data_IF_777791575704
#
_entry.id   IF_777791575704
#
_cell.length_a   1.000
_cell.length_b   1.000
_cell.length_c   1.000
_cell.angle_alpha   90.00
_cell.angle_beta   90.00
_cell.angle_gamma   90.00
#
_symmetry.space_group_name_H-M   'P 1'
#
loop_
_entity.id
_entity.type
_entity.pdbx_description
1 polymer ?
#
# COMPACT_ATOMS: atom_id res chain seq x y z
N UNK A 1 -34.85 -9.20 -52.96
CA UNK A 1 -34.62 -9.76 -52.22
C UNK A 1 -33.39 -10.86 -51.98
N UNK A 2 -32.23 -10.24 -51.19
CA UNK A 2 -32.80 -10.46 -49.36
C UNK A 2 -31.50 -9.40 -49.18
N UNK A 3 -31.48 -8.07 -48.12
CA UNK A 3 -30.92 -7.86 -47.68
C UNK A 3 -31.16 -7.73 -46.10
N UNK A 4 -30.57 -9.03 -45.17
CA UNK A 4 -30.92 -8.91 -43.78
C UNK A 4 -30.02 -9.38 -43.87
N UNK A 5 -28.28 -9.39 -42.60
CA UNK A 5 -28.01 -10.36 -41.86
C UNK A 5 -26.46 -9.52 -41.95
N UNK A 6 -26.28 -8.23 -41.11
CA UNK A 6 -24.72 -7.73 -40.78
C UNK A 6 -24.67 -6.50 -40.06
N UNK A 7 -25.28 -7.51 -38.89
CA UNK A 7 -25.37 -5.96 -37.52
C UNK A 7 -25.86 -6.87 -36.44
N UNK A 8 -24.77 -7.93 -36.19
CA UNK A 8 -25.35 -8.33 -34.86
C UNK A 8 -23.48 -8.95 -34.38
N UNK A 9 -22.41 -8.05 -34.47
CA UNK A 9 -21.18 -8.48 -34.43
C UNK A 9 -20.22 -7.30 -33.82
N UNK A 10 -20.49 -6.29 -33.81
CA UNK A 10 -19.39 -5.03 -32.55
C UNK A 10 -20.05 -4.86 -31.58
N UNK A 11 -20.67 -5.30 -30.85
CA UNK A 11 -21.11 -5.56 -29.94
C UNK A 11 -20.21 -5.92 -28.55
N UNK A 12 -20.51 -7.33 -28.67
CA UNK A 12 -19.56 -8.53 -27.95
C UNK A 12 -18.35 -8.00 -26.57
N UNK A 13 -17.22 -7.39 -27.38
CA UNK A 13 -15.95 -6.88 -27.30
C UNK A 13 -16.42 -5.44 -26.26
N UNK A 14 -17.57 -4.76 -26.24
CA UNK A 14 -17.95 -3.37 -25.66
C UNK A 14 -18.16 -4.43 -24.04
N UNK A 15 -19.00 -5.22 -24.12
CA UNK A 15 -19.34 -5.77 -22.32
C UNK A 15 -18.40 -6.37 -21.32
N UNK A 16 -17.83 -7.11 -21.99
CA UNK A 16 -16.40 -7.74 -20.95
C UNK A 16 -15.84 -6.62 -21.03
N UNK A 17 -15.09 -5.65 -21.14
CA UNK A 17 -14.39 -4.62 -21.24
C UNK A 17 -14.87 -3.72 -20.13
N UNK A 18 -16.48 -3.64 -20.15
CA UNK A 18 -17.33 -3.03 -19.42
C UNK A 18 -17.43 -3.62 -18.08
N UNK A 19 -17.10 -4.90 -17.64
CA UNK A 19 -17.38 -5.48 -16.70
C UNK A 19 -16.32 -5.58 -15.89
N UNK A 20 -15.15 -5.96 -16.37
CA UNK A 20 -13.79 -5.73 -16.08
C UNK A 20 -13.36 -4.27 -15.48
N UNK A 21 -13.97 -3.35 -16.05
CA UNK A 21 -13.76 -2.27 -15.44
C UNK A 21 -14.79 -1.37 -14.29
N UNK A 22 -15.84 -2.14 -14.62
CA UNK A 22 -16.87 -1.80 -13.15
C UNK A 22 -15.99 -2.18 -11.94
N UNK A 23 -15.66 -3.80 -11.84
CA UNK A 23 -15.07 -4.60 -10.64
C UNK A 23 -14.00 -3.04 -10.11
N UNK A 24 -12.99 -2.13 -11.03
CA UNK A 24 -12.34 -1.19 -10.29
C UNK A 24 -13.08 -0.16 -9.17
N UNK A 25 -14.42 0.30 -10.37
CA UNK A 25 -14.63 1.29 -10.41
C UNK A 25 -16.20 1.34 -9.52
N UNK A 26 -16.74 1.57 -9.11
CA UNK A 26 -17.98 2.21 -8.49
C UNK A 26 -18.83 3.36 -9.12
N UNK A 27 -19.87 3.66 -9.69
CA UNK A 27 -20.52 4.94 -10.11
C UNK A 27 -21.94 5.00 -9.27
N UNK A 28 -22.36 5.97 -8.72
CA UNK A 28 -23.56 6.23 -8.39
C UNK A 28 -24.11 6.88 -9.56
N UNK A 29 -25.55 6.91 -9.00
CA UNK A 29 -26.86 7.51 -10.23
C UNK A 29 -26.61 9.14 -10.01
N UNK A 30 -25.04 9.84 -9.67
CA UNK A 30 -25.26 11.26 -10.25
C UNK A 30 -23.76 11.61 -10.89
N UNK A 31 -23.28 10.61 -10.76
CA UNK A 31 -22.29 10.32 -12.08
C UNK A 31 -20.61 10.30 -11.16
N UNK A 32 -20.56 10.31 -9.54
CA UNK A 32 -19.69 10.45 -9.26
C UNK A 32 -18.70 8.87 -9.22
N UNK A 33 -17.40 9.16 -9.60
CA UNK A 33 -16.64 7.29 -9.87
C UNK A 33 -15.89 7.46 -8.03
N UNK A 34 -16.45 6.10 -7.47
CA UNK A 34 -16.07 5.78 -6.42
C UNK A 34 -14.97 4.67 -6.63
N UNK A 35 -14.10 4.42 -6.07
CA UNK A 35 -12.77 2.53 -5.76
C UNK A 35 -12.36 2.30 -4.50
N UNK A 36 -12.53 1.05 -4.43
CA UNK A 36 -12.04 0.37 -3.13
C UNK A 36 -10.47 0.58 -2.64
N UNK A 37 -10.33 1.01 -1.54
CA UNK A 37 -8.73 0.59 -1.34
C UNK A 37 -8.77 -0.13 0.05
N UNK A 38 -7.42 -0.69 0.49
CA UNK A 38 -7.53 -1.69 1.89
C UNK A 38 -6.51 -0.68 2.79
N UNK A 39 -7.17 -0.19 4.11
CA UNK A 39 -5.93 0.66 5.32
C UNK A 39 -6.11 -0.41 6.12
N UNK A 40 -4.79 -1.15 6.31
CA UNK A 40 -4.42 -1.95 7.68
C UNK A 40 -3.07 -1.27 8.56
N UNK A 41 -3.72 -2.00 9.83
CA UNK A 41 -2.47 -1.90 10.88
C UNK A 41 -3.04 -0.60 11.80
N UNK A 42 -2.06 0.33 12.09
CA UNK A 42 -2.07 1.22 13.20
C UNK A 42 -2.88 2.28 12.47
N UNK A 43 -4.03 1.95 12.07
CA UNK A 43 -5.05 2.99 11.86
C UNK A 43 -6.05 3.23 12.89
N UNK A 44 -7.04 4.63 13.13
CA UNK A 44 -8.29 4.05 13.53
C UNK A 44 -9.54 3.84 13.31
N UNK A 45 -9.35 3.36 12.13
CA UNK A 45 -10.33 2.52 11.34
C UNK A 45 -9.93 1.56 10.02
N UNK A 46 -9.07 0.69 10.42
CA UNK A 46 -8.61 -0.22 9.19
C UNK A 46 -10.01 -1.20 8.88
N UNK A 47 -9.58 -1.33 7.65
CA UNK A 47 -10.77 -2.25 6.61
C UNK A 47 -10.36 -1.67 5.14
N UNK A 48 -11.61 -2.51 4.46
CA UNK A 48 -11.92 -1.77 3.45
C UNK A 48 -12.65 -0.30 2.94
N UNK A 49 -12.44 0.49 2.55
CA UNK A 49 -12.92 2.18 1.90
C UNK A 49 -13.12 2.18 0.76
N UNK A 50 -14.71 2.73 0.62
CA UNK A 50 -15.08 2.91 -0.72
C UNK A 50 -14.76 4.73 -0.26
N UNK A 51 -13.88 5.42 -1.50
CA UNK A 51 -13.48 6.29 -1.86
C UNK A 51 -13.40 7.17 -2.99
N UNK A 52 -13.58 7.97 -3.32
CA UNK A 52 -13.57 9.16 -4.50
C UNK A 52 -12.61 8.56 -5.65
N UNK A 53 -12.44 8.50 -6.84
CA UNK A 53 -11.43 7.90 -7.70
C UNK A 53 -10.49 9.57 -7.56
N UNK A 54 -9.49 9.16 -7.69
CA UNK A 54 -8.08 10.59 -7.24
C UNK A 54 -8.07 10.88 -5.94
N UNK A 55 -8.26 10.39 -5.20
CA UNK A 55 -7.96 11.12 -3.54
C UNK A 55 -6.71 11.15 -3.40
N UNK A 56 -6.13 12.17 -2.81
CA UNK A 56 -5.07 12.05 -2.21
C UNK A 56 -4.83 11.20 -0.72
N UNK A 57 -3.73 10.98 -0.72
CA UNK A 57 -3.20 9.99 0.32
C UNK A 57 -3.19 10.61 1.68
N UNK A 58 -3.25 11.94 2.36
CA UNK A 58 -3.36 12.57 3.30
C UNK A 58 -5.40 12.73 3.67
N UNK A 59 -6.08 12.95 2.50
CA UNK A 59 -7.18 12.88 2.71
C UNK A 59 -7.79 11.31 2.84
N UNK A 60 -7.18 10.15 2.34
CA UNK A 60 -7.58 8.89 2.69
C UNK A 60 -7.25 8.72 4.08
N UNK A 61 -6.00 8.71 4.79
CA UNK A 61 -5.84 8.35 6.13
C UNK A 61 -6.78 9.52 6.72
N UNK A 62 -7.29 10.92 6.76
CA UNK A 62 -8.43 11.28 7.21
C UNK A 62 -9.83 10.81 7.36
N UNK A 63 -9.76 10.18 6.44
CA UNK A 63 -11.10 9.31 6.50
C UNK A 63 -11.37 7.92 7.34
N UNK A 64 -10.01 7.13 7.46
CA UNK A 64 -9.91 6.62 8.38
C UNK A 64 -9.71 6.79 10.44
N UNK A 65 -9.56 8.02 10.52
CA UNK A 65 -9.51 8.85 11.46
C UNK A 65 -8.15 8.83 11.80
N UNK A 66 -6.82 8.74 10.49
CA UNK A 66 -5.86 9.13 10.99
C UNK A 66 -4.87 7.70 11.43
N UNK A 67 -3.32 7.73 11.64
CA UNK A 67 -2.49 6.78 12.15
C UNK A 67 -2.89 6.87 13.59
N UNK A 68 -2.76 5.94 14.24
CA UNK A 68 -2.40 5.52 15.59
C UNK A 68 -1.27 6.25 16.65
N UNK A 69 -1.52 6.00 17.80
CA UNK A 69 -0.70 6.64 18.60
C UNK A 69 0.50 5.87 18.25
N UNK A 70 0.79 4.48 17.82
CA UNK A 70 1.56 3.24 17.87
C UNK A 70 2.27 3.53 16.42
N UNK A 71 1.55 4.09 15.73
CA UNK A 71 2.26 4.03 13.94
C UNK A 71 3.25 4.05 13.73
N UNK A 72 3.78 3.39 12.95
CA UNK A 72 5.31 3.88 12.26
C UNK A 72 4.98 4.86 11.40
N UNK A 73 5.30 6.05 11.72
CA UNK A 73 5.02 6.91 10.11
C UNK A 73 6.33 7.35 9.51
N UNK A 74 7.07 6.58 9.50
CA UNK A 74 8.47 6.81 9.01
C UNK A 74 8.40 5.43 7.50
N UNK A 75 7.63 4.54 7.99
CA UNK A 75 7.46 3.51 7.09
C UNK A 75 5.87 3.10 6.58
N UNK A 76 5.14 4.06 6.16
CA UNK A 76 3.86 3.38 5.61
C UNK A 76 4.34 2.78 4.25
N UNK A 77 3.69 1.64 3.94
CA UNK A 77 3.62 0.75 2.66
C UNK A 77 2.31 0.99 1.71
N UNK A 78 2.31 1.05 0.71
CA UNK A 78 1.18 1.48 0.02
C UNK A 78 2.00 -0.03 -1.04
N UNK A 79 1.12 -0.69 -1.05
CA UNK A 79 0.92 -2.08 -2.67
C UNK A 79 -0.53 -2.02 -3.68
N UNK A 80 0.08 -1.76 -4.58
CA UNK A 80 -0.27 -2.01 -5.77
C UNK A 80 -0.87 -3.36 -6.46
N UNK A 81 -2.02 -3.68 -7.13
CA UNK A 81 -2.54 -4.59 -7.41
C UNK A 81 -1.76 -4.86 -8.64
N UNK A 82 -1.87 -3.74 -9.66
CA UNK A 82 -0.88 -4.32 -10.78
C UNK A 82 0.13 -3.08 -10.77
N UNK A 83 1.37 -3.27 -11.28
CA UNK A 83 2.19 -2.33 -11.25
C UNK A 83 2.07 -0.77 -12.17
N UNK A 84 3.22 0.05 -11.99
CA UNK A 84 3.01 1.17 -11.86
C UNK A 84 3.74 0.90 -13.78
N UNK A 85 3.74 2.43 -14.50
CA UNK A 85 4.75 2.29 -15.64
C UNK A 85 5.88 2.24 -15.49
N UNK A 86 6.81 2.14 -14.61
CA UNK A 86 7.84 1.91 -13.90
C UNK A 86 7.82 0.55 -13.27
N UNK A 87 6.81 -0.35 -13.21
CA UNK A 87 7.30 -1.69 -12.98
C UNK A 87 7.14 -1.66 -11.58
N UNK A 88 6.78 -1.11 -10.39
CA UNK A 88 6.46 -1.30 -9.15
C UNK A 88 5.27 -1.25 -8.61
N UNK A 89 5.28 -1.87 -7.77
CA UNK A 89 4.31 -2.81 -6.96
C UNK A 89 4.10 -1.93 -5.32
N UNK A 90 5.05 -2.01 -4.95
CA UNK A 90 5.42 -1.74 -3.30
C UNK A 90 6.09 -0.26 -3.75
N UNK A 91 5.37 0.92 -2.38
CA UNK A 91 5.69 2.25 -1.93
C UNK A 91 6.09 2.20 -0.97
N UNK A 92 6.94 2.79 -0.40
CA UNK A 92 7.42 3.88 1.09
C UNK A 92 7.28 5.04 1.10
N UNK A 93 6.56 5.39 1.74
CA UNK A 93 5.76 6.84 2.19
C UNK A 93 6.00 6.96 3.45
N UNK A 94 6.93 8.47 3.47
CA UNK A 94 7.39 8.64 5.04
C UNK A 94 6.11 10.23 5.77
N UNK A 95 5.13 9.66 6.03
CA UNK A 95 4.24 10.41 6.60
C UNK A 95 5.14 11.55 8.01
N UNK A 96 5.85 11.14 8.70
CA UNK A 96 6.65 12.16 9.54
C UNK A 96 7.15 12.90 8.75
N UNK A 97 7.85 12.74 7.25
CA UNK A 97 8.17 14.35 6.79
C UNK A 97 7.33 15.13 6.49
N UNK A 98 6.34 14.53 5.60
CA UNK A 98 4.66 15.58 5.40
C UNK A 98 4.33 15.87 6.56
N UNK A 99 4.37 15.82 8.12
CA UNK A 99 3.65 16.01 9.45
C UNK A 99 4.40 17.62 9.46
N UNK A 100 5.77 17.11 9.28
CA UNK A 100 6.32 17.92 9.84
C UNK A 100 6.87 19.95 8.57
N UNK A 101 7.33 19.07 7.21
CA UNK A 101 6.99 19.90 6.05
C UNK A 101 5.81 20.32 5.46
N UNK A 102 5.06 19.72 5.58
CA UNK A 102 3.94 20.08 5.00
C UNK A 102 4.07 19.60 3.16
N UNK A 103 5.19 19.16 3.06
CA UNK A 103 5.84 18.48 1.48
C UNK A 103 5.08 17.31 1.29
N UNK A 104 3.94 17.22 0.27
CA UNK A 104 3.12 16.06 -0.54
C UNK A 104 4.51 15.71 -1.58
N UNK A 105 5.12 16.17 -2.28
CA UNK A 105 6.11 15.83 -3.55
C UNK A 105 6.18 13.98 -3.62
N UNK A 106 6.01 13.95 -2.73
CA UNK A 106 6.96 12.22 -2.19
C UNK A 106 4.93 11.49 -2.31
N UNK A 107 3.79 11.75 -2.08
CA UNK A 107 2.76 11.34 -2.25
C UNK A 107 2.43 10.54 -3.46
N UNK A 108 2.04 9.40 -3.70
CA UNK A 108 1.75 8.46 -4.63
C UNK A 108 0.05 8.37 -4.58
N UNK A 109 0.05 8.66 -6.59
CA UNK A 109 -1.51 8.69 -6.08
C UNK A 109 -2.48 7.58 -5.86
N UNK A 110 -3.25 7.38 -5.10
CA UNK A 110 -4.23 5.98 -4.76
C UNK A 110 -5.09 5.70 -6.25
N UNK A 111 -4.71 4.02 -6.26
CA UNK A 111 -5.50 3.26 -7.23
C UNK A 111 -6.63 2.49 -6.61
N UNK A 112 -7.01 2.02 -7.12
CA UNK A 112 -8.13 1.14 -6.60
C UNK A 112 -7.72 -0.03 -6.57
N UNK A 113 -7.81 -0.87 -5.72
CA UNK A 113 -7.78 -1.93 -5.08
C UNK A 113 -5.98 -1.94 -4.09
N UNK A 114 -5.33 -0.49 -4.08
CA UNK A 114 -4.63 -0.12 -3.85
C UNK A 114 -4.67 -0.68 -1.80
N UNK A 115 -3.59 -1.35 -1.23
CA UNK A 115 -3.88 -1.63 -0.02
C UNK A 115 -2.45 -1.29 0.83
N UNK A 116 -3.44 -0.48 2.06
CA UNK A 116 -1.88 0.86 2.73
C UNK A 116 -1.63 0.11 3.71
N UNK A 117 -0.65 -0.28 4.49
CA UNK A 117 -0.12 -0.88 6.03
C UNK A 117 0.55 0.07 6.37
N UNK A 118 0.11 0.60 7.63
CA UNK A 118 0.56 1.16 8.65
C UNK A 118 0.97 0.29 9.44
N UNK A 119 2.48 0.36 9.67
CA UNK A 119 2.83 -0.76 10.62
C UNK A 119 3.00 -0.32 11.97
N UNK A 120 3.47 -1.16 13.05
CA UNK A 120 3.68 -0.21 14.29
C UNK A 120 4.84 -0.30 14.81
N UNK A 121 5.44 0.91 15.59
CA UNK A 121 6.43 1.22 15.89
C UNK A 121 7.09 0.36 16.75
N UNK A 122 6.33 -0.73 17.70
CA UNK A 122 7.13 -1.97 18.29
C UNK A 122 7.12 -3.05 17.52
N UNK A 123 6.68 -3.04 16.35
CA UNK A 123 7.01 -4.63 15.35
C UNK A 123 8.57 -4.02 15.12
N UNK A 124 8.55 -2.69 14.12
CA UNK A 124 9.62 -2.06 13.97
C UNK A 124 11.12 -2.15 14.68
N UNK A 125 10.31 -1.73 15.72
CA UNK A 125 11.63 -1.92 17.24
C UNK A 125 12.39 -3.15 17.39
N UNK A 126 11.08 -4.09 17.68
CA UNK A 126 11.76 -5.30 17.78
C UNK A 126 12.40 -6.13 16.44
N UNK A 127 12.12 -6.19 15.48
CA UNK A 127 13.39 -6.69 14.34
C UNK A 127 14.41 -6.13 14.83
N UNK A 128 14.42 -4.81 14.71
CA UNK A 128 15.87 -4.16 14.99
C UNK A 128 16.82 -4.80 16.35
N UNK A 129 15.84 -4.59 17.21
CA UNK A 129 16.74 -5.47 18.53
C UNK A 129 17.38 -6.96 18.15
N UNK A 130 16.07 -7.77 17.53
CA UNK A 130 16.37 -9.04 17.42
C UNK A 130 17.72 -9.41 16.43
N UNK A 131 18.26 -8.14 15.11
CA UNK A 131 19.20 -7.85 14.08
C UNK A 131 20.58 -7.85 15.18
N UNK A 132 20.40 -6.53 16.62
CA UNK A 132 21.30 -6.31 16.95
C UNK A 132 21.98 -7.55 18.36
N UNK A 133 20.68 -8.09 18.98
CA UNK A 133 21.36 -9.32 19.53
C UNK A 133 21.99 -10.45 18.75
N UNK A 134 21.60 -10.78 17.21
CA UNK A 134 22.22 -11.58 16.59
C UNK A 134 23.48 -11.26 16.03
N UNK A 135 23.89 -9.69 15.55
CA UNK A 135 25.52 -9.25 15.33
C UNK A 135 26.27 -9.28 17.16
N UNK A 136 25.62 -9.10 18.44
CA UNK A 136 26.22 -9.32 19.70
C UNK A 136 26.44 -10.40 19.91
N UNK A 137 25.72 -11.70 19.35
CA UNK A 137 25.98 -13.02 19.66
C UNK A 137 27.11 -13.64 18.86
N UNK A 138 27.18 -13.03 17.51
CA UNK A 138 28.31 -13.29 16.46
C UNK A 138 29.69 -12.83 16.67
N UNK A 139 29.88 -11.99 17.49
CA UNK A 139 31.23 -11.20 17.92
C UNK A 139 31.84 -12.15 18.68
N UNK A 140 30.66 -12.23 19.56
CA UNK A 140 30.54 -13.09 20.90
C UNK A 140 31.22 -14.65 20.76
N UNK A 141 30.70 -15.50 20.23
CA UNK A 141 30.98 -16.52 19.45
C UNK A 141 31.89 -16.56 18.88
N UNK A 142 32.42 -15.55 17.46
CA UNK A 142 34.58 -15.25 17.31
C UNK A 142 35.08 -15.19 18.45
N UNK A 143 34.99 -14.20 19.50
CA UNK A 143 36.04 -13.98 20.39
C UNK A 143 36.30 -15.71 21.17
N UNK A 144 35.05 -16.03 21.75
CA UNK A 144 35.44 -17.54 22.18
C UNK A 144 36.57 -18.06 21.55
N UNK A 145 35.95 -18.31 20.06
CA UNK A 145 36.83 -19.62 18.89
C UNK A 145 38.59 -18.43 19.43
N UNK A 146 38.62 -16.99 19.50
CA UNK A 146 40.17 -17.01 19.43
C UNK A 146 40.31 -17.38 20.91
N UNK A 147 39.83 -17.32 21.57
CA UNK A 147 40.35 -17.45 22.94
C UNK A 147 40.89 -18.53 23.09
N UNK A 148 39.96 -19.83 22.42
CA UNK A 148 40.47 -20.89 22.37
C UNK A 148 41.55 -21.45 21.59
N UNK A 149 41.71 -20.89 20.33
CA UNK A 149 43.03 -20.92 19.65
C UNK A 149 44.25 -20.59 20.24
N UNK A 150 44.07 -19.21 21.21
CA UNK A 150 45.84 -18.76 21.84
C UNK A 150 45.87 -19.77 23.15
N UNK A 151 44.74 -20.41 23.87
CA UNK A 151 44.61 -20.97 24.86
C UNK A 151 45.31 -22.38 24.72
N UNK A 152 45.64 -22.96 23.71
CA UNK A 152 46.12 -24.19 23.77
C UNK A 152 47.46 -24.25 23.02
#
# INVERSE_FOLDING_TARGET
>A
MNGQVELQNSQAGSFADFQLSSQKYISDGEGHIFMKVNIWGEVRSPGSHRVYDGIDFASLLSIVGGPSKAANLKNVRLYREEPDKKGNLVYTINLEEFINSGDRSNFIKIHPNDTIIVQSKFYTQFLERINSINLFLSVFTITLQVLTLFSG
#
